data_IF_713400165921
#
_entry.id   IF_713400165921
#
_cell.length_a   1.000
_cell.length_b   1.000
_cell.length_c   1.000
_cell.angle_alpha   90.00
_cell.angle_beta   90.00
_cell.angle_gamma   90.00
#
_symmetry.space_group_name_H-M   'P 1'
#
loop_
_entity.id
_entity.type
_entity.pdbx_description
1 polymer ?
#
# COMPACT_ATOMS: atom_id res chain seq x y z
N UNK A 1 -36.77 -121.27 86.52
CA UNK A 1 -36.65 -121.11 84.69
C UNK A 1 -36.82 -119.65 85.17
N UNK A 2 -35.48 -119.23 85.43
CA UNK A 2 -35.23 -117.59 85.80
C UNK A 2 -34.07 -117.05 84.85
N UNK A 3 -33.37 -117.52 83.70
CA UNK A 3 -32.41 -117.09 82.93
C UNK A 3 -32.66 -117.01 82.11
N UNK A 4 -33.81 -116.77 81.50
CA UNK A 4 -34.37 -116.48 80.09
C UNK A 4 -35.24 -114.56 80.45
N UNK A 5 -35.40 -114.03 81.36
CA UNK A 5 -36.00 -112.76 81.46
C UNK A 5 -34.39 -111.87 81.52
N UNK A 6 -33.85 -112.40 82.17
CA UNK A 6 -32.36 -111.43 82.66
C UNK A 6 -32.11 -111.04 81.05
N UNK A 7 -31.86 -112.36 80.00
CA UNK A 7 -30.94 -112.04 78.96
C UNK A 7 -31.87 -111.07 77.97
N UNK A 8 -33.23 -111.15 78.20
CA UNK A 8 -34.21 -110.44 77.40
C UNK A 8 -34.41 -108.71 78.01
N UNK A 9 -34.58 -108.59 79.31
CA UNK A 9 -34.16 -107.33 80.01
C UNK A 9 -32.22 -106.31 79.40
N UNK A 10 -31.30 -107.03 79.06
CA UNK A 10 -30.64 -107.34 78.82
C UNK A 10 -30.49 -106.34 77.45
N UNK A 11 -30.99 -107.54 76.62
CA UNK A 11 -31.38 -107.19 75.33
C UNK A 11 -31.95 -106.06 74.87
N UNK A 12 -33.28 -105.40 75.98
CA UNK A 12 -33.87 -104.37 75.77
C UNK A 12 -33.37 -103.02 76.34
N UNK A 13 -32.36 -103.43 76.92
CA UNK A 13 -31.05 -101.98 77.56
C UNK A 13 -30.07 -101.78 76.18
N UNK A 14 -30.11 -102.90 75.61
CA UNK A 14 -28.78 -102.80 74.57
C UNK A 14 -29.26 -102.14 73.30
N UNK A 15 -30.58 -102.58 73.06
CA UNK A 15 -31.38 -102.13 72.09
C UNK A 15 -31.64 -100.66 72.13
N UNK A 16 -32.38 -99.79 73.78
CA UNK A 16 -32.22 -99.03 73.63
C UNK A 16 -31.17 -98.23 73.82
N UNK A 17 -30.16 -98.87 74.26
CA UNK A 17 -29.10 -97.64 73.75
C UNK A 17 -28.33 -98.03 73.08
N UNK A 18 -28.71 -98.43 72.03
CA UNK A 18 -27.95 -98.67 70.67
C UNK A 18 -29.17 -97.58 70.11
N UNK A 19 -30.51 -97.58 70.39
CA UNK A 19 -30.88 -96.81 69.64
C UNK A 19 -30.75 -94.98 69.87
N UNK A 20 -30.45 -94.31 71.30
CA UNK A 20 -30.16 -93.41 71.57
C UNK A 20 -28.77 -93.37 70.85
N UNK A 21 -27.85 -94.10 70.74
CA UNK A 21 -26.55 -93.87 69.64
C UNK A 21 -27.01 -93.20 68.69
N UNK A 22 -27.41 -94.49 68.01
CA UNK A 22 -27.75 -93.75 66.66
C UNK A 22 -28.27 -92.68 66.60
N UNK A 23 -29.64 -92.32 67.37
CA UNK A 23 -30.33 -91.11 67.52
C UNK A 23 -29.37 -89.89 67.55
N UNK A 24 -28.34 -90.37 68.63
CA UNK A 24 -27.03 -88.91 68.53
C UNK A 24 -25.81 -89.19 67.29
N UNK A 25 -26.25 -90.02 66.75
CA UNK A 25 -24.96 -89.99 65.59
C UNK A 25 -26.36 -89.27 64.18
N UNK A 26 -27.06 -89.76 64.55
CA UNK A 26 -27.71 -89.02 63.35
C UNK A 26 -28.26 -87.59 63.07
N UNK A 27 -27.99 -86.85 65.10
CA UNK A 27 -28.33 -85.85 64.78
C UNK A 27 -27.52 -84.87 64.77
N UNK A 28 -26.22 -85.44 65.15
CA UNK A 28 -24.88 -85.37 65.18
C UNK A 28 -24.16 -84.90 63.71
N UNK A 29 -24.31 -85.73 62.94
CA UNK A 29 -24.68 -86.03 61.52
C UNK A 29 -25.04 -84.82 60.82
N UNK A 30 -26.54 -84.60 61.29
CA UNK A 30 -27.19 -83.18 60.75
C UNK A 30 -26.91 -82.01 61.36
N UNK A 31 -26.33 -81.96 62.17
CA UNK A 31 -25.63 -80.67 62.90
C UNK A 31 -24.19 -80.79 61.95
N UNK A 32 -23.67 -81.50 61.86
CA UNK A 32 -22.48 -81.42 61.23
C UNK A 32 -22.15 -80.67 59.68
N UNK A 33 -23.43 -81.61 58.84
CA UNK A 33 -24.31 -81.12 57.90
C UNK A 33 -24.41 -79.56 57.84
N UNK A 34 -25.13 -79.35 58.26
CA UNK A 34 -25.67 -77.59 58.51
C UNK A 34 -24.38 -76.74 58.68
N UNK A 35 -23.24 -77.01 59.96
CA UNK A 35 -21.98 -76.52 59.74
C UNK A 35 -21.45 -76.60 58.71
N UNK A 36 -21.01 -77.69 57.69
CA UNK A 36 -20.35 -77.52 56.60
C UNK A 36 -21.49 -76.86 55.61
N UNK A 37 -22.81 -76.57 55.51
CA UNK A 37 -23.47 -76.11 54.30
C UNK A 37 -23.04 -74.37 54.91
N UNK A 38 -23.29 -73.82 56.12
CA UNK A 38 -22.92 -72.58 56.91
C UNK A 38 -21.19 -72.47 56.26
N UNK A 39 -20.18 -73.21 56.38
CA UNK A 39 -19.13 -72.82 56.10
C UNK A 39 -18.84 -72.97 54.37
N UNK A 40 -19.42 -73.86 54.24
CA UNK A 40 -19.38 -73.02 52.38
C UNK A 40 -20.08 -72.03 51.95
N UNK A 41 -21.29 -71.78 52.89
CA UNK A 41 -21.76 -70.38 52.57
C UNK A 41 -21.10 -69.04 52.54
N UNK A 42 -20.33 -69.04 53.87
CA UNK A 42 -19.42 -68.48 54.58
C UNK A 42 -18.07 -67.96 53.38
N UNK A 43 -17.49 -69.45 53.12
CA UNK A 43 -16.59 -69.44 52.04
C UNK A 43 -16.72 -68.93 50.78
N UNK A 44 -17.86 -68.89 50.46
CA UNK A 44 -18.50 -68.66 48.79
C UNK A 44 -18.70 -67.16 49.37
N UNK A 45 -18.81 -66.71 50.19
CA UNK A 45 -19.41 -65.19 50.20
C UNK A 45 -17.90 -64.14 50.41
N UNK A 46 -17.06 -64.98 51.08
CA UNK A 46 -15.78 -65.11 51.50
C UNK A 46 -14.76 -64.64 49.90
N UNK A 47 -15.00 -65.40 49.27
CA UNK A 47 -14.65 -65.51 47.76
C UNK A 47 -15.07 -64.27 47.15
N UNK A 48 -16.20 -64.39 46.95
CA UNK A 48 -17.29 -63.06 46.42
C UNK A 48 -16.61 -61.88 46.81
N UNK A 49 -16.27 -61.32 48.37
CA UNK A 49 -15.91 -60.58 48.76
C UNK A 49 -14.35 -59.96 48.59
N UNK A 50 -13.27 -61.13 48.45
CA UNK A 50 -12.36 -60.91 48.04
C UNK A 50 -12.27 -60.48 46.95
N UNK A 51 -12.96 -60.93 45.26
CA UNK A 51 -13.22 -60.53 44.16
C UNK A 51 -13.60 -59.07 44.17
N UNK A 52 -14.64 -58.60 44.65
CA UNK A 52 -14.92 -57.19 44.95
C UNK A 52 -13.97 -56.34 45.58
N UNK A 53 -12.92 -56.73 46.47
CA UNK A 53 -12.07 -56.23 46.95
C UNK A 53 -10.40 -55.28 46.13
N UNK A 54 -10.48 -56.67 45.54
CA UNK A 54 -9.56 -56.62 44.50
C UNK A 54 -9.68 -55.78 43.15
N UNK A 55 -11.37 -55.76 42.84
CA UNK A 55 -11.81 -54.77 41.69
C UNK A 55 -11.99 -53.22 42.11
N UNK A 56 -12.11 -53.50 43.37
CA UNK A 56 -11.98 -52.20 44.12
C UNK A 56 -10.55 -51.43 44.26
N UNK A 57 -9.81 -52.15 44.66
CA UNK A 57 -8.02 -52.08 44.28
C UNK A 57 -7.64 -51.74 42.90
N UNK A 58 -7.84 -52.20 41.94
CA UNK A 58 -8.01 -51.97 40.80
C UNK A 58 -8.47 -50.13 39.72
N UNK A 59 -9.45 -50.37 40.82
CA UNK A 59 -10.19 -49.05 39.96
C UNK A 59 -9.59 -47.84 41.44
N UNK A 60 -9.50 -47.92 42.25
CA UNK A 60 -8.73 -46.85 42.98
C UNK A 60 -7.38 -46.48 42.40
N UNK A 61 -6.94 -47.47 41.76
CA UNK A 61 -5.24 -47.26 41.12
C UNK A 61 -5.76 -46.15 39.73
N UNK A 62 -6.74 -47.03 39.30
CA UNK A 62 -6.80 -46.32 38.03
C UNK A 62 -7.56 -44.72 38.03
N UNK A 63 -8.27 -44.74 39.05
CA UNK A 63 -8.91 -43.07 39.74
C UNK A 63 -7.88 -42.37 40.33
N UNK A 64 -6.77 -42.88 40.77
CA UNK A 64 -5.43 -42.26 41.22
C UNK A 64 -4.61 -41.82 39.88
N UNK A 65 -4.49 -42.91 39.33
CA UNK A 65 -4.21 -41.88 37.42
C UNK A 65 -4.23 -40.98 36.91
N UNK A 66 -5.67 -40.97 36.76
CA UNK A 66 -6.95 -39.94 36.18
C UNK A 66 -6.39 -38.98 36.73
N UNK A 67 -6.76 -38.75 38.38
CA UNK A 67 -6.45 -37.59 39.32
C UNK A 67 -5.17 -36.87 38.84
N UNK A 68 -3.82 -37.64 38.92
CA UNK A 68 -2.70 -36.74 38.72
C UNK A 68 -2.42 -36.65 37.38
N UNK A 69 -3.52 -36.75 36.00
CA UNK A 69 -3.62 -36.55 34.71
C UNK A 69 -4.56 -35.16 34.70
N UNK A 70 -5.21 -35.20 35.42
CA UNK A 70 -6.17 -34.02 35.78
C UNK A 70 -5.25 -33.06 36.15
N UNK A 71 -4.70 -32.97 37.25
CA UNK A 71 -3.59 -32.30 38.11
C UNK A 71 -2.73 -31.67 37.06
N UNK A 72 -2.32 -32.46 35.89
CA UNK A 72 -1.38 -32.05 34.93
C UNK A 72 -1.95 -31.47 33.89
N UNK A 73 -3.03 -31.33 33.33
CA UNK A 73 -4.00 -30.95 32.49
C UNK A 73 -5.13 -29.35 32.74
N UNK A 74 -4.96 -29.43 34.34
CA UNK A 74 -5.04 -28.17 35.05
C UNK A 74 -4.11 -27.10 35.10
N UNK A 75 -2.69 -27.36 35.47
CA UNK A 75 -1.78 -27.21 35.31
C UNK A 75 -1.54 -26.53 33.92
N UNK A 76 -1.13 -27.30 33.09
CA UNK A 76 -0.94 -26.93 31.96
C UNK A 76 -1.95 -26.03 31.17
N UNK A 77 -3.61 -25.99 31.46
CA UNK A 77 -4.41 -25.01 31.15
C UNK A 77 -4.53 -23.97 31.66
N UNK A 78 -4.16 -23.88 32.89
CA UNK A 78 -3.80 -22.32 33.62
C UNK A 78 -2.06 -21.62 32.82
N UNK A 79 -1.31 -22.44 32.39
CA UNK A 79 0.04 -22.17 31.40
C UNK A 79 -1.00 -21.41 30.22
N UNK A 80 -1.64 -22.12 29.55
CA UNK A 80 -2.02 -21.71 28.29
C UNK A 80 -3.07 -20.79 28.69
N UNK A 81 -3.96 -20.22 29.31
CA UNK A 81 -4.92 -19.09 29.83
C UNK A 81 -3.36 -18.17 30.35
N UNK A 82 -2.75 -17.96 30.91
CA UNK A 82 -1.89 -16.66 31.14
C UNK A 82 -1.00 -16.58 29.56
N UNK A 83 -0.91 -17.64 29.02
CA UNK A 83 -0.18 -17.10 27.44
C UNK A 83 -1.46 -16.51 26.74
N UNK A 84 -2.68 -16.78 26.66
CA UNK A 84 -3.62 -16.35 26.02
C UNK A 84 -3.70 -14.74 26.68
N UNK A 85 -3.48 -14.72 27.86
CA UNK A 85 -4.17 -13.34 28.32
C UNK A 85 -2.73 -11.84 27.96
N UNK A 86 -1.74 -12.83 28.06
CA UNK A 86 -0.04 -11.90 27.18
C UNK A 86 -0.70 -11.32 25.92
N UNK A 87 -1.01 -12.79 24.79
CA UNK A 87 -1.08 -12.26 23.95
C UNK A 87 -2.67 -11.56 23.37
N UNK A 88 -3.49 -11.33 24.06
CA UNK A 88 -4.63 -10.14 24.19
C UNK A 88 -3.98 -8.66 24.39
N UNK A 89 -3.30 -8.93 25.66
CA UNK A 89 -3.06 -7.82 26.02
C UNK A 89 -2.15 -7.04 25.04
N UNK A 90 -1.16 -7.53 23.78
CA UNK A 90 0.08 -7.46 23.20
C UNK A 90 -1.32 -7.11 21.98
N UNK A 91 -2.38 -7.80 21.23
CA UNK A 91 -3.08 -7.28 20.59
C UNK A 91 -3.32 -5.98 20.90
N UNK A 92 -4.11 -5.65 21.80
CA UNK A 92 -4.94 -4.19 22.43
C UNK A 92 -3.87 -3.45 21.70
N UNK A 93 -2.82 -3.78 22.20
CA UNK A 93 -1.43 -2.78 22.24
C UNK A 93 -1.12 -2.15 21.05
N UNK A 94 -0.63 -3.79 20.05
CA UNK A 94 -0.84 -3.51 18.68
C UNK A 94 -1.73 -2.36 17.84
N UNK A 95 -3.31 -2.78 18.08
CA UNK A 95 -4.23 -2.34 17.80
C UNK A 95 -4.41 -0.44 17.51
N UNK A 96 -3.36 -0.09 19.45
CA UNK A 96 -3.59 1.41 19.55
C UNK A 96 -2.54 1.56 18.63
N UNK A 97 -1.34 1.17 18.35
CA UNK A 97 -0.55 1.77 17.50
C UNK A 97 -0.61 1.53 15.89
N UNK A 98 -1.35 0.86 15.86
CA UNK A 98 -1.79 0.64 14.61
C UNK A 98 -2.98 2.14 14.05
N UNK A 99 -3.97 2.26 15.15
CA UNK A 99 -5.06 3.36 15.27
C UNK A 99 -4.45 4.83 15.19
N UNK A 100 -3.00 5.06 15.34
CA UNK A 100 -2.18 5.81 15.74
C UNK A 100 -1.41 5.87 14.56
N UNK A 101 -0.78 4.91 13.72
CA UNK A 101 0.08 5.25 12.81
C UNK A 101 -1.39 5.24 11.75
N UNK A 102 -2.51 5.00 11.74
CA UNK A 102 -3.41 5.36 10.35
C UNK A 102 -3.72 6.98 10.64
N UNK A 103 -4.00 7.73 11.60
CA UNK A 103 -3.87 8.67 11.77
C UNK A 103 -2.96 9.72 11.13
N UNK A 104 -1.84 9.27 12.08
CA UNK A 104 -0.59 10.03 11.22
C UNK A 104 -0.14 9.72 9.90
N UNK A 105 -0.68 8.68 9.12
CA UNK A 105 -0.81 8.68 7.88
C UNK A 105 -1.61 9.49 7.23
N UNK A 106 -2.71 9.54 7.41
CA UNK A 106 -4.07 10.48 7.10
C UNK A 106 -3.32 12.17 7.05
N UNK A 107 -2.54 12.57 8.30
CA UNK A 107 -2.45 13.95 8.59
C UNK A 107 -1.02 13.98 7.45
N UNK A 108 0.20 13.10 7.12
CA UNK A 108 0.90 13.45 6.17
C UNK A 108 0.32 13.11 4.75
N UNK A 109 -0.63 12.11 4.45
CA UNK A 109 -1.60 12.64 2.93
C UNK A 109 -1.91 13.79 3.04
N UNK A 110 -3.10 14.42 4.19
CA UNK A 110 -3.34 15.75 3.92
C UNK A 110 -2.36 16.89 3.72
N UNK A 111 -1.22 16.90 4.46
CA UNK A 111 -0.24 17.70 4.40
C UNK A 111 0.52 17.57 2.88
N UNK A 112 0.88 16.25 2.57
CA UNK A 112 1.00 16.10 1.14
C UNK A 112 0.53 17.17 -0.19
N UNK A 113 -1.29 16.45 -0.09
CA UNK A 113 -2.30 17.29 -0.80
C UNK A 113 -1.95 18.65 -0.84
N UNK A 114 -1.97 19.74 0.12
CA UNK A 114 -1.74 21.25 0.54
C UNK A 114 -0.60 21.48 -0.20
N UNK A 115 0.57 20.95 0.23
CA UNK A 115 1.96 21.10 -0.47
C UNK A 115 1.96 20.86 -1.94
N UNK A 116 1.57 19.83 -2.71
CA UNK A 116 1.61 19.79 -4.40
C UNK A 116 0.35 20.71 -4.78
N UNK A 117 -0.78 21.12 -4.12
CA UNK A 117 -1.37 22.23 -4.38
C UNK A 117 -0.52 23.59 -4.48
N UNK A 118 0.26 24.04 -3.33
CA UNK A 118 0.70 25.24 -3.11
C UNK A 118 2.06 24.92 -4.37
N UNK A 119 2.87 24.23 -4.23
CA UNK A 119 3.56 23.65 -5.54
C UNK A 119 2.94 24.01 -7.22
N UNK A 120 1.64 23.33 -7.21
CA UNK A 120 0.81 23.93 -8.83
C UNK A 120 0.87 25.21 -8.81
N UNK A 121 0.42 26.09 -7.59
CA UNK A 121 -0.33 27.54 -7.86
C UNK A 121 1.02 28.04 -7.75
N UNK A 122 2.15 28.19 -6.92
CA UNK A 122 3.22 28.82 -7.37
C UNK A 122 4.26 28.48 -8.56
N UNK A 123 4.17 27.22 -9.72
CA UNK A 123 4.61 27.24 -10.69
C UNK A 123 3.76 27.58 -11.62
N UNK A 124 2.23 28.12 -11.80
CA UNK A 124 1.62 29.07 -12.69
C UNK A 124 1.60 30.61 -12.54
N UNK A 125 2.01 30.81 -11.28
CA UNK A 125 2.53 32.56 -11.05
C UNK A 125 3.52 32.57 -12.04
N UNK A 126 4.84 31.71 -11.64
CA UNK A 126 6.20 31.83 -12.05
C UNK A 126 6.05 31.85 -13.48
N UNK A 127 5.17 30.93 -14.35
CA UNK A 127 4.75 31.37 -15.57
C UNK A 127 4.11 32.30 -16.15
N UNK A 128 3.06 32.99 -15.07
CA UNK A 128 2.53 34.16 -15.55
C UNK A 128 3.54 35.05 -15.96
N UNK A 129 4.20 35.58 -14.54
CA UNK A 129 5.06 36.20 -14.57
C UNK A 129 6.67 36.60 -15.36
N UNK A 130 6.88 34.53 -15.59
CA UNK A 130 7.81 34.82 -16.42
C UNK A 130 7.62 35.19 -17.97
N UNK A 131 6.01 35.68 -18.38
CA UNK A 131 5.37 35.66 -19.46
C UNK A 131 5.75 37.31 -19.63
N UNK A 132 4.85 38.51 -18.68
CA UNK A 132 5.13 39.35 -18.02
C UNK A 132 6.53 39.88 -18.30
N UNK A 133 7.44 39.41 -18.26
CA UNK A 133 9.30 39.57 -18.34
C UNK A 133 9.65 40.03 -19.55
N UNK A 134 9.22 38.85 -20.48
CA UNK A 134 9.59 38.32 -21.63
C UNK A 134 8.57 39.76 -22.47
N UNK A 135 7.34 39.95 -22.05
CA UNK A 135 6.77 41.17 -22.99
C UNK A 135 7.44 42.97 -22.56
N UNK A 136 7.40 42.42 -21.29
CA UNK A 136 8.45 43.73 -21.10
C UNK A 136 9.91 43.92 -21.50
N UNK A 137 10.51 42.82 -21.70
CA UNK A 137 12.11 43.10 -22.49
C UNK A 137 11.58 43.09 -24.08
N UNK A 138 10.59 42.50 -24.74
CA UNK A 138 10.09 43.31 -25.98
C UNK A 138 9.54 44.92 -26.17
N UNK A 139 9.02 45.06 -25.17
CA UNK A 139 8.98 46.63 -24.86
C UNK A 139 10.13 47.61 -24.33
N UNK A 140 11.03 47.33 -24.29
CA UNK A 140 12.01 47.76 -23.76
C UNK A 140 13.13 48.02 -25.27
N UNK A 141 12.93 46.91 -25.98
CA UNK A 141 14.13 46.70 -27.07
C UNK A 141 13.19 48.01 -28.07
N UNK A 142 11.76 47.73 -28.04
CA UNK A 142 11.03 48.44 -29.44
C UNK A 142 11.80 49.89 -28.66
N UNK A 143 11.37 50.17 -27.35
CA UNK A 143 11.65 51.73 -26.65
C UNK A 143 13.23 52.12 -27.24
N UNK A 144 14.36 50.83 -27.17
CA UNK A 144 15.26 51.04 -27.36
C UNK A 144 15.63 51.57 -28.65
N UNK A 145 15.04 50.85 -29.82
CA UNK A 145 15.55 51.16 -31.40
C UNK A 145 14.60 52.68 -31.47
N UNK A 146 13.50 53.14 -31.23
CA UNK A 146 12.70 54.18 -31.17
C UNK A 146 13.88 55.42 -30.98
N UNK A 147 14.61 55.34 -29.58
CA UNK A 147 15.06 56.58 -28.76
C UNK A 147 16.57 56.23 -29.57
N UNK A 148 17.08 55.70 -30.05
CA UNK A 148 18.01 55.36 -31.52
C UNK A 148 17.71 55.90 -32.49
N UNK A 149 16.95 55.63 -33.01
CA UNK A 149 16.12 56.12 -34.50
C UNK A 149 16.00 57.93 -34.00
N UNK A 150 15.95 58.37 -33.14
CA UNK A 150 15.24 59.44 -32.52
C UNK A 150 16.70 60.64 -32.41
N UNK A 151 18.20 59.74 -31.72
CA UNK A 151 18.77 60.08 -31.72
C UNK A 151 20.13 60.85 -33.20
N UNK A 152 19.42 59.70 -34.01
CA UNK A 152 19.95 59.80 -35.40
C UNK A 152 19.87 61.00 -36.42
N UNK A 153 18.19 60.97 -35.84
CA UNK A 153 17.56 62.11 -36.49
C UNK A 153 18.07 63.59 -35.86
N UNK A 154 18.78 63.40 -34.61
CA UNK A 154 19.05 64.86 -34.24
C UNK A 154 20.74 64.93 -34.51
N UNK A 155 21.18 63.98 -34.97
CA UNK A 155 22.65 64.29 -35.45
C UNK A 155 23.55 63.41 -33.88
N UNK A 156 23.09 63.20 -32.98
CA UNK A 156 23.48 62.91 -31.80
C UNK A 156 24.28 61.69 -32.07
N UNK A 157 23.97 60.52 -33.09
CA UNK A 157 24.89 59.52 -33.55
C UNK A 157 25.23 59.17 -34.57
N UNK A 158 26.28 59.05 -34.82
CA UNK A 158 26.90 58.47 -36.39
C UNK A 158 26.34 57.26 -36.79
N UNK A 159 25.60 57.31 -38.00
CA UNK A 159 25.37 56.63 -38.97
C UNK A 159 25.35 56.89 -40.01
N UNK A 160 25.25 55.58 -40.68
CA UNK A 160 25.54 55.27 -42.03
C UNK A 160 23.67 55.32 -43.07
N UNK A 161 23.25 56.32 -43.48
CA UNK A 161 22.17 55.97 -44.23
C UNK A 161 22.41 54.76 -45.49
N UNK A 162 21.60 53.84 -45.55
CA UNK A 162 21.35 52.70 -46.85
C UNK A 162 20.15 52.91 -47.44
N UNK A 163 20.56 54.34 -48.82
CA UNK A 163 19.31 54.48 -49.94
C UNK A 163 18.51 53.32 -50.64
N UNK A 164 19.20 52.18 -50.55
CA UNK A 164 18.52 50.75 -51.32
C UNK A 164 17.37 50.08 -50.59
N UNK A 165 17.69 50.56 -49.44
CA UNK A 165 16.60 50.00 -48.23
C UNK A 165 15.26 50.99 -48.29
N UNK A 166 15.56 52.00 -48.75
CA UNK A 166 14.12 53.53 -48.92
C UNK A 166 13.49 53.11 -49.78
N UNK A 167 14.42 52.15 -50.63
CA UNK A 167 13.17 52.30 -52.07
C UNK A 167 11.79 51.15 -51.62
N UNK A 168 11.10 51.34 -52.49
CA UNK A 168 9.61 50.43 -52.15
C UNK A 168 9.82 49.36 -52.69
N UNK A 169 9.01 48.46 -52.38
CA UNK A 169 9.03 46.72 -52.28
C UNK A 169 8.89 46.19 -54.11
N UNK A 170 8.25 46.92 -54.79
CA UNK A 170 8.12 47.13 -56.47
C UNK A 170 9.74 47.43 -56.93
N UNK A 171 10.43 47.94 -56.38
CA UNK A 171 12.19 47.94 -57.13
C UNK A 171 12.54 46.43 -57.36
N UNK A 172 12.15 45.41 -56.26
CA UNK A 172 12.73 43.90 -56.01
C UNK A 172 12.48 43.24 -57.15
N UNK A 173 11.44 43.78 -58.19
CA UNK A 173 11.58 43.15 -59.24
C UNK A 173 10.70 41.34 -58.85
N UNK A 174 9.69 41.50 -57.70
CA UNK A 174 8.87 40.35 -57.30
C UNK A 174 7.39 40.80 -58.01
N UNK A 175 6.48 39.67 -57.92
CA UNK A 175 5.78 39.36 -58.67
C UNK A 175 4.61 39.94 -58.20
N UNK A 176 3.87 40.78 -58.74
CA UNK A 176 2.77 41.88 -58.41
C UNK A 176 1.90 41.51 -57.19
N UNK A 177 1.60 40.07 -56.89
CA UNK A 177 0.94 39.17 -55.93
C UNK A 177 1.70 38.91 -54.48
N UNK A 178 2.66 38.57 -55.13
CA UNK A 178 3.59 38.73 -53.70
C UNK A 178 3.46 39.86 -52.83
N UNK A 179 3.71 41.03 -53.98
CA UNK A 179 3.70 42.33 -52.98
C UNK A 179 2.95 42.64 -52.47
N UNK A 180 1.41 42.17 -52.69
CA UNK A 180 0.29 42.86 -52.57
C UNK A 180 -0.01 42.52 -50.97
N UNK A 181 0.64 41.01 -50.66
CA UNK A 181 0.61 40.31 -49.61
C UNK A 181 1.48 41.25 -48.93
N UNK A 182 2.83 41.02 -49.13
CA UNK A 182 3.84 41.85 -48.07
C UNK A 182 3.41 43.21 -47.64
N UNK A 183 2.36 44.29 -48.52
CA UNK A 183 2.09 45.41 -48.35
C UNK A 183 0.86 45.04 -47.71
N UNK A 184 -0.23 44.27 -47.91
CA UNK A 184 -1.14 44.07 -46.80
C UNK A 184 -0.29 43.76 -45.06
N UNK A 185 0.67 43.51 -44.93
CA UNK A 185 1.37 43.26 -43.82
C UNK A 185 2.20 44.51 -43.34
N UNK A 186 2.06 45.46 -44.16
CA UNK A 186 2.73 46.47 -43.64
C UNK A 186 4.24 46.52 -44.21
N UNK A 187 4.44 45.85 -45.02
CA UNK A 187 6.32 46.10 -45.52
C UNK A 187 5.49 47.20 -46.77
N UNK A 188 6.32 48.21 -46.77
CA UNK A 188 6.47 48.94 -47.61
C UNK A 188 7.49 49.15 -48.77
N UNK A 189 8.42 49.21 -47.61
CA UNK A 189 9.72 49.58 -48.52
C UNK A 189 11.22 48.01 -48.57
N UNK A 190 12.19 48.27 -49.19
CA UNK A 190 13.14 46.86 -48.68
C UNK A 190 13.24 46.77 -47.45
N UNK A 191 13.83 48.08 -47.00
CA UNK A 191 14.28 48.15 -45.11
C UNK A 191 12.96 47.72 -44.43
N UNK A 192 11.72 47.49 -44.76
CA UNK A 192 10.95 46.74 -43.85
C UNK A 192 11.16 45.21 -43.95
N UNK A 193 11.94 44.77 -45.29
CA UNK A 193 11.65 43.03 -45.17
C UNK A 193 13.31 43.18 -44.39
N UNK A 194 14.11 43.62 -44.58
CA UNK A 194 15.66 43.13 -43.58
C UNK A 194 15.29 42.86 -42.52
N UNK A 195 14.61 43.67 -41.65
CA UNK A 195 14.13 43.52 -40.52
C UNK A 195 13.37 42.07 -39.88
N UNK A 196 13.00 41.59 -40.82
CA UNK A 196 12.49 39.89 -40.43
C UNK A 196 13.37 38.98 -41.28
N UNK A 197 13.43 37.89 -40.49
CA UNK A 197 13.95 36.51 -41.15
C UNK A 197 13.01 35.91 -42.22
N UNK A 198 14.15 34.89 -42.59
CA UNK A 198 12.81 33.81 -43.59
C UNK A 198 11.75 33.44 -43.32
N UNK A 199 11.31 32.58 -41.91
CA UNK A 199 10.81 32.25 -41.48
C UNK A 199 9.38 33.56 -41.52
N UNK A 200 9.62 34.10 -40.95
CA UNK A 200 8.48 35.26 -41.09
C UNK A 200 7.95 35.63 -42.03
N UNK A 201 8.20 35.43 -43.02
CA UNK A 201 8.37 35.79 -44.42
C UNK A 201 7.54 34.79 -45.10
N UNK A 202 8.08 33.31 -45.10
CA UNK A 202 7.26 32.17 -44.84
C UNK A 202 5.94 31.94 -44.65
N UNK A 203 5.72 32.35 -43.78
CA UNK A 203 3.89 32.63 -42.46
C UNK A 203 3.27 33.90 -43.33
N UNK A 204 3.71 34.43 -44.15
CA UNK A 204 2.88 35.42 -45.17
C UNK A 204 2.35 34.80 -46.33
N UNK A 205 0.63 34.62 -45.94
CA UNK A 205 -0.09 34.15 -47.64
C UNK A 205 0.34 34.28 -48.84
N UNK A 206 0.72 33.52 -49.59
CA UNK A 206 1.09 34.13 -50.98
C UNK A 206 2.52 34.33 -50.90
N UNK A 207 3.42 33.78 -50.09
CA UNK A 207 4.93 34.22 -50.06
C UNK A 207 5.35 32.74 -50.17
N UNK A 208 5.72 32.21 -51.24
CA UNK A 208 6.51 30.79 -51.13
C UNK A 208 8.13 31.06 -50.80
N UNK A 209 8.63 29.66 -50.93
CA UNK A 209 10.19 29.78 -50.64
C UNK A 209 10.77 30.53 -52.12
N UNK A 210 10.30 30.27 -53.00
CA UNK A 210 10.98 30.80 -54.46
C UNK A 210 10.91 32.37 -54.95
N UNK A 211 9.72 32.94 -53.87
CA UNK A 211 10.09 33.91 -53.75
C UNK A 211 11.11 34.84 -52.62
N UNK A 212 10.97 34.28 -51.61
CA UNK A 212 11.63 33.95 -50.52
C UNK A 212 13.48 34.21 -50.60
N UNK A 213 13.85 33.50 -51.73
CA UNK A 213 14.66 33.18 -52.59
C UNK A 213 15.32 34.40 -53.65
N UNK A 214 14.22 35.00 -54.28
CA UNK A 214 14.54 36.32 -54.92
C UNK A 214 14.58 36.79 -54.13
N UNK A 215 13.95 37.18 -52.83
CA UNK A 215 14.19 38.49 -52.32
C UNK A 215 15.60 38.37 -51.76
N UNK A 216 15.87 37.52 -50.94
CA UNK A 216 17.43 37.22 -50.78
C UNK A 216 18.80 37.52 -51.99
N UNK A 217 18.09 37.27 -52.77
CA UNK A 217 18.86 37.00 -54.08
C UNK A 217 19.20 38.42 -54.60
N UNK A 218 18.36 39.09 -54.64
CA UNK A 218 17.90 41.02 -54.94
C UNK A 218 18.40 41.77 -53.61
N UNK A 219 18.54 41.20 -52.23
CA UNK A 219 19.40 41.58 -51.32
C UNK A 219 20.75 41.72 -51.03
N UNK A 220 20.98 40.36 -51.61
CA UNK A 220 22.83 40.12 -51.56
C UNK A 220 23.30 40.98 -52.27
N UNK A 221 22.85 41.19 -53.68
CA UNK A 221 23.35 41.66 -54.92
C UNK A 221 23.50 43.19 -54.47
N UNK A 222 22.29 43.79 -53.44
CA UNK A 222 22.52 45.44 -53.16
C UNK A 222 23.29 45.47 -51.53
N UNK A 223 24.10 44.84 -51.29
CA UNK A 223 24.72 44.64 -50.08
C UNK A 223 23.77 44.24 -48.91
N UNK A 224 22.41 43.99 -48.97
CA UNK A 224 22.06 43.97 -47.47
C UNK A 224 21.39 42.60 -47.47
N UNK A 225 21.15 41.92 -46.79
CA UNK A 225 20.43 40.10 -46.44
C UNK A 225 19.23 40.90 -45.38
N UNK A 226 18.62 39.58 -44.89
CA UNK A 226 17.42 39.34 -44.10
C UNK A 226 18.07 39.14 -42.48
N UNK A 227 17.56 39.71 -41.76
CA UNK A 227 18.00 39.88 -39.97
C UNK A 227 19.02 40.84 -40.13
N UNK A 228 18.92 41.52 -41.09
CA UNK A 228 20.17 43.24 -40.53
C UNK A 228 19.59 44.11 -40.18
N UNK A 229 20.83 44.55 -39.07
CA UNK A 229 20.12 45.53 -37.93
C UNK A 229 20.80 47.00 -38.27
N UNK A 230 19.28 47.51 -38.65
CA UNK A 230 19.24 48.55 -39.60
C UNK A 230 17.73 49.47 -38.44
N UNK A 231 18.39 50.94 -38.57
CA UNK A 231 17.09 51.52 -37.86
C UNK A 231 16.65 52.43 -38.57
N UNK A 232 14.90 52.13 -38.71
CA UNK A 232 14.19 53.40 -39.35
C UNK A 232 14.34 54.75 -38.72
N UNK A 233 14.51 55.76 -39.68
CA UNK A 233 14.28 56.74 -39.17
C UNK A 233 13.08 57.53 -40.19
N UNK A 234 12.03 57.90 -39.78
CA UNK A 234 10.86 58.12 -41.14
C UNK A 234 10.70 57.54 -42.31
N UNK A 235 10.82 57.75 -43.53
CA UNK A 235 11.17 56.73 -44.68
C UNK A 235 12.54 55.95 -45.13
N UNK A 236 13.40 56.20 -44.42
CA UNK A 236 14.67 56.58 -44.57
C UNK A 236 15.34 55.35 -43.44
N UNK A 237 16.24 54.46 -43.23
CA UNK A 237 17.11 53.13 -42.96
C UNK A 237 18.57 53.43 -42.61
N UNK A 238 19.41 53.25 -41.71
CA UNK A 238 20.67 53.43 -41.23
C UNK A 238 21.15 52.10 -40.71
N UNK A 239 22.42 52.10 -40.79
CA UNK A 239 23.23 51.00 -40.54
C UNK A 239 24.28 51.88 -39.36
N UNK A 240 23.87 51.07 -37.91
CA UNK A 240 25.09 51.89 -36.95
C UNK A 240 26.87 52.26 -37.59
N UNK A 241 27.20 52.90 -37.51
CA UNK A 241 28.83 53.27 -37.66
C UNK A 241 29.39 52.52 -36.43
N UNK A 242 30.28 51.35 -36.62
CA UNK A 242 31.10 50.57 -35.45
C UNK A 242 32.06 51.76 -35.72
N UNK A 243 32.58 52.20 -34.48
CA UNK A 243 33.73 52.71 -34.49
C UNK A 243 35.01 51.78 -34.33
#
# INVERSE_FOLDING_TARGET
>A
METLDITMLIGLVLMVSALVILYRCARGKSRRQRMNELADTLLSIHDSFELQVRRLETLSGEIASDNEKCFSLQYRAGQLQDTVDSLEYRRDELDRENLSLARTHDELMRSNTDLTEKAARLRDAIVQDGQAVVELEQRIDTLRRIKEGLEIAVENKPAEEIPYLSQPLFSLGIQPSAQNHLTAYGLRYVGDLVRHDEQYLMEIWGIGPATVERIKTKLNENGACLDMDVIRVDNRWYRRKTD
#
